data_IF_093797124626
#
_entry.id   IF_093797124626
#
_cell.length_a   1.000
_cell.length_b   1.000
_cell.length_c   1.000
_cell.angle_alpha   90.00
_cell.angle_beta   90.00
_cell.angle_gamma   90.00
#
_symmetry.space_group_name_H-M   'P 1'
#
loop_
_entity.id
_entity.type
_entity.pdbx_description
1 polymer ?
#
# COMPACT_ATOMS: atom_id res chain seq x y z
N UNK A 1 29.42 -28.64 -15.09
CA UNK A 1 27.82 -27.72 -15.14
C UNK A 1 27.63 -27.10 -13.60
N UNK A 2 27.77 -26.47 -12.80
CA UNK A 2 26.89 -26.01 -11.89
C UNK A 2 25.53 -25.32 -12.32
N UNK A 3 24.30 -26.01 -11.78
CA UNK A 3 23.42 -24.84 -12.37
C UNK A 3 23.10 -23.25 -12.19
N UNK A 4 22.08 -22.62 -12.95
CA UNK A 4 22.11 -21.29 -12.23
C UNK A 4 21.87 -20.95 -11.24
N UNK A 5 22.64 -20.28 -10.64
CA UNK A 5 21.74 -19.27 -9.38
C UNK A 5 20.66 -18.65 -9.11
N UNK A 6 19.92 -19.15 -8.86
CA UNK A 6 18.75 -18.53 -8.52
C UNK A 6 18.88 -16.86 -8.40
N UNK A 7 18.62 -15.86 -8.92
CA UNK A 7 18.71 -15.03 -8.73
C UNK A 7 18.03 -14.33 -7.67
N UNK A 8 18.30 -14.81 -6.69
CA UNK A 8 17.37 -14.10 -5.09
C UNK A 8 17.70 -12.56 -4.71
N UNK A 9 16.77 -12.12 -5.14
CA UNK A 9 16.56 -10.56 -4.89
C UNK A 9 17.09 -10.57 -3.59
N UNK A 10 17.83 -9.77 -3.06
CA UNK A 10 18.40 -9.16 -1.71
C UNK A 10 17.17 -8.70 -1.10
N UNK A 11 16.65 -9.57 0.40
CA UNK A 11 15.38 -9.07 1.02
C UNK A 11 15.41 -7.37 0.92
N UNK A 12 16.20 -6.74 0.81
CA UNK A 12 16.18 -5.19 1.06
C UNK A 12 15.52 -4.55 -0.41
N UNK A 13 15.57 -5.00 -1.54
CA UNK A 13 14.78 -4.82 -2.64
C UNK A 13 13.46 -4.69 -3.11
N UNK A 14 13.03 -5.29 -2.25
CA UNK A 14 10.82 -5.30 -1.86
C UNK A 14 10.83 -4.76 -0.76
N UNK A 15 9.99 -3.86 -0.51
CA UNK A 15 9.37 -3.02 0.41
C UNK A 15 8.62 -4.04 1.55
N UNK A 16 9.23 -3.49 3.26
CA UNK A 16 8.38 -5.00 4.21
C UNK A 16 6.91 -4.92 3.65
N UNK A 17 6.19 -6.35 4.19
CA UNK A 17 4.86 -6.23 4.01
C UNK A 17 3.74 -4.84 4.41
N UNK A 18 3.17 -3.97 3.12
CA UNK A 18 2.18 -3.19 3.42
C UNK A 18 1.17 -3.82 3.91
N UNK A 19 0.90 -3.89 5.04
CA UNK A 19 -0.34 -4.74 5.98
C UNK A 19 -0.98 -3.80 6.60
N UNK A 20 -2.65 -3.61 7.27
CA UNK A 20 -3.52 -2.91 7.82
C UNK A 20 -4.30 -3.63 8.11
N UNK A 21 -5.13 -3.29 9.39
CA UNK A 21 -6.05 -3.71 10.31
C UNK A 21 -7.50 -2.66 10.36
N UNK A 22 -7.98 -2.79 9.68
CA UNK A 22 -9.44 -1.75 10.04
C UNK A 22 -11.02 -2.77 10.38
N UNK A 23 -11.74 -2.83 11.32
CA UNK A 23 -13.05 -2.83 11.65
C UNK A 23 -12.32 -4.71 11.85
N UNK A 24 -11.55 -5.17 13.08
CA UNK A 24 -11.16 -6.41 12.70
C UNK A 24 -10.76 -7.50 11.49
N UNK A 25 -10.60 -7.02 9.97
CA UNK A 25 -10.30 -7.40 8.95
C UNK A 25 -9.35 -7.14 8.69
N UNK A 26 -7.99 -8.04 8.12
CA UNK A 26 -7.09 -7.88 7.35
C UNK A 26 -6.91 -7.43 6.44
N UNK A 27 -6.15 -6.20 5.70
CA UNK A 27 -5.92 -5.97 4.38
C UNK A 27 -4.76 -5.52 3.90
N UNK A 28 -4.19 -5.80 2.89
CA UNK A 28 -2.50 -5.86 2.12
C UNK A 28 -2.89 -4.93 1.09
N UNK A 29 -1.42 -3.81 0.62
CA UNK A 29 -1.59 -3.61 -0.56
C UNK A 29 -0.42 -4.02 -0.95
N UNK A 30 -0.85 -4.74 -1.98
CA UNK A 30 0.17 -5.50 -3.10
C UNK A 30 0.59 -4.58 -4.29
N UNK A 31 2.05 -4.01 -3.90
CA UNK A 31 2.58 -3.14 -4.94
C UNK A 31 3.16 -3.61 -6.63
N UNK A 32 3.36 -5.25 -6.22
CA UNK A 32 3.27 -5.66 -7.42
C UNK A 32 2.39 -5.69 -8.68
N UNK A 33 1.15 -6.08 -8.16
CA UNK A 33 -0.03 -6.14 -8.99
C UNK A 33 -0.83 -4.19 -8.85
N UNK A 34 -0.66 -3.40 -7.93
CA UNK A 34 -0.81 -2.03 -7.44
C UNK A 34 -2.53 -2.53 -7.20
N UNK A 35 -2.91 -3.43 -6.30
CA UNK A 35 -4.11 -3.71 -5.97
C UNK A 35 -4.38 -3.42 -4.44
N UNK A 36 -5.20 -3.45 -3.63
CA UNK A 36 -5.69 -3.71 -2.39
C UNK A 36 -5.77 -5.60 -2.63
N UNK A 37 -6.04 -6.06 -1.17
CA UNK A 37 -6.54 -7.53 -1.18
C UNK A 37 -6.79 -7.45 0.27
N UNK A 38 -7.84 -8.11 0.47
CA UNK A 38 -8.84 -8.65 2.07
C UNK A 38 -8.25 -10.15 2.07
N UNK A 39 -8.01 -10.38 3.28
CA UNK A 39 -7.63 -11.93 4.07
C UNK A 39 -9.03 -12.63 4.37
N UNK A 40 -9.50 -13.25 3.66
CA UNK A 40 -10.51 -14.05 4.42
C UNK A 40 -10.44 -14.91 5.59
N UNK A 41 -10.77 -14.76 7.19
CA UNK A 41 -10.38 -15.46 7.79
C UNK A 41 -10.66 -17.41 7.72
N UNK A 42 -12.35 -17.16 7.51
CA UNK A 42 -12.71 -18.64 7.11
C UNK A 42 -11.96 -19.35 6.09
N UNK A 43 -12.03 -18.62 4.83
CA UNK A 43 -11.43 -19.84 3.89
C UNK A 43 -9.64 -19.44 4.02
N UNK A 44 -9.02 -18.68 4.65
CA UNK A 44 -7.43 -18.51 4.62
C UNK A 44 -6.86 -18.36 3.34
N UNK A 45 -7.95 -17.28 2.22
CA UNK A 45 -7.56 -16.62 1.42
C UNK A 45 -7.31 -15.22 1.38
N UNK A 46 -6.45 -14.98 0.52
CA UNK A 46 -6.76 -13.27 -0.09
C UNK A 46 -7.33 -13.31 -1.33
N UNK A 47 -8.17 -12.28 -1.60
CA UNK A 47 -9.17 -11.66 -2.09
C UNK A 47 -8.76 -9.97 -2.83
N UNK A 48 -8.76 -10.01 -4.35
CA UNK A 48 -8.35 -8.61 -4.46
C UNK A 48 -9.62 -7.75 -4.66
N UNK A 49 -9.54 -6.44 -3.89
CA UNK A 49 -11.37 -5.76 -3.94
C UNK A 49 -10.61 -4.88 -5.12
N UNK A 50 -9.69 -4.45 -5.25
CA UNK A 50 -9.56 -3.36 -6.64
C UNK A 50 -7.98 -2.89 -6.43
N UNK A 51 -7.99 -1.66 -7.21
CA UNK A 51 -6.76 -0.86 -7.43
C UNK A 51 -6.23 -0.15 -6.56
N UNK A 52 -5.04 0.18 -5.94
CA UNK A 52 -4.64 0.89 -5.78
C UNK A 52 -4.89 2.55 -5.96
N UNK A 53 -4.21 3.89 -5.63
CA UNK A 53 -4.58 4.61 -5.87
C UNK A 53 -3.39 5.52 -7.20
N UNK A 54 -3.96 5.87 -7.81
CA UNK A 54 -2.81 5.92 -9.34
C UNK A 54 -1.55 6.68 -8.76
N UNK A 55 -1.34 7.44 -8.14
CA UNK A 55 -0.11 7.98 -7.85
C UNK A 55 0.43 7.91 -7.13
N UNK A 56 -0.40 6.46 -6.39
CA UNK A 56 1.22 5.52 -5.18
C UNK A 56 2.15 4.81 -6.02
N UNK A 57 2.78 6.15 -6.37
CA UNK A 57 4.19 5.53 -6.86
C UNK A 57 4.88 4.81 -6.17
N UNK A 58 6.13 3.71 -6.64
CA UNK A 58 6.59 2.54 -5.66
C UNK A 58 7.53 2.29 -6.87
N UNK A 59 8.81 1.83 -6.17
CA UNK A 59 9.52 1.45 -6.52
C UNK A 59 9.88 -0.28 -5.79
N UNK A 60 9.28 -1.31 -5.87
CA UNK A 60 9.25 -2.49 -5.64
C UNK A 60 8.45 -2.09 -4.05
N UNK A 61 7.52 -1.47 -4.12
CA UNK A 61 6.80 -1.23 -2.83
C UNK A 61 7.46 0.41 -1.91
N UNK A 62 8.40 0.56 -2.70
CA UNK A 62 9.26 1.95 -1.87
C UNK A 62 8.63 2.98 -1.89
N UNK A 63 8.31 3.62 -1.01
CA UNK A 63 7.34 5.03 -1.73
C UNK A 63 6.13 5.03 -1.59
N UNK A 64 5.34 4.02 -0.65
CA UNK A 64 4.29 3.54 -0.38
C UNK A 64 4.14 3.30 1.19
N UNK A 65 2.89 4.25 2.30
CA UNK A 65 2.78 3.44 3.35
C UNK A 65 1.16 2.88 2.90
N UNK A 66 1.18 2.11 4.25
CA UNK A 66 -0.42 1.75 4.10
C UNK A 66 -0.99 1.17 5.32
N UNK A 67 -1.57 2.29 5.93
CA UNK A 67 -1.80 2.58 7.52
C UNK A 67 -3.65 2.43 7.58
N UNK A 68 -3.96 1.97 8.56
CA UNK A 68 -5.07 2.10 9.20
C UNK A 68 -5.25 3.67 10.20
N UNK A 69 -6.60 3.92 10.18
CA UNK A 69 -6.80 5.16 10.90
C UNK A 69 -8.05 4.97 11.07
N UNK A 70 -8.93 5.57 12.34
CA UNK A 70 -10.23 4.05 12.37
C UNK A 70 -10.55 3.76 11.42
N UNK A 71 -11.77 3.86 11.01
CA UNK A 71 -12.67 3.13 9.93
C UNK A 71 -11.90 3.34 8.77
N UNK A 72 -10.72 4.30 8.18
CA UNK A 72 -10.30 4.03 7.23
C UNK A 72 -8.83 3.33 6.68
N UNK A 73 -8.63 3.17 5.81
CA UNK A 73 -7.40 2.60 5.07
C UNK A 73 -6.81 4.09 4.18
N UNK A 74 -5.65 3.78 4.94
CA UNK A 74 -5.11 4.88 4.43
C UNK A 74 -3.78 4.59 3.17
N UNK A 75 -3.29 5.44 2.04
CA UNK A 75 -2.76 5.34 1.65
C UNK A 75 -1.81 6.35 1.49
N UNK A 76 -0.71 6.29 1.41
CA UNK A 76 0.73 7.45 1.14
C UNK A 76 1.40 7.15 0.31
N UNK A 77 1.36 8.35 -0.96
CA UNK A 77 2.11 7.90 -1.72
C UNK A 77 2.54 9.11 -2.96
N UNK A 78 3.73 8.85 -3.28
CA UNK A 78 3.80 9.93 -4.30
C UNK A 78 4.83 9.56 -5.65
N UNK A 79 4.41 10.29 -6.96
CA UNK A 79 5.71 9.59 -7.88
C UNK A 79 6.87 10.03 -7.49
N UNK A 80 8.02 9.73 -7.52
CA UNK A 80 9.37 9.70 -7.60
C UNK A 80 10.00 10.46 -8.37
N UNK A 81 8.80 10.69 -10.25
CA UNK A 81 10.10 11.10 -10.80
C UNK A 81 10.28 12.43 -11.37
N UNK A 82 11.61 12.61 -11.55
CA UNK A 82 12.19 13.48 -11.14
C UNK A 82 11.83 15.32 -11.28
N UNK A 83 11.76 16.35 -10.58
CA UNK A 83 11.17 17.72 -10.80
C UNK A 83 10.60 18.37 -9.27
N UNK A 84 10.79 17.32 -8.33
CA UNK A 84 9.71 17.61 -7.06
C UNK A 84 8.22 16.73 -6.91
N UNK A 85 8.19 16.44 -5.60
CA UNK A 85 7.45 15.74 -5.20
C UNK A 85 6.00 15.83 -4.40
N UNK A 86 5.11 15.77 -4.95
CA UNK A 86 3.82 16.16 -3.89
C UNK A 86 3.57 14.05 -2.85
N UNK A 87 3.54 14.18 -2.26
CA UNK A 87 2.97 13.12 -1.18
C UNK A 87 1.84 13.14 -1.36
N UNK A 88 1.01 12.71 -1.91
CA UNK A 88 -0.87 12.22 -1.55
C UNK A 88 -0.72 11.54 -0.17
N UNK A 89 -2.48 11.92 0.64
CA UNK A 89 -3.08 11.18 1.30
C UNK A 89 -4.41 11.18 0.70
N UNK A 90 -4.58 9.22 0.36
CA UNK A 90 -5.52 9.01 0.11
C UNK A 90 -6.40 7.88 1.03
N UNK A 91 -7.60 8.09 0.99
CA UNK A 91 -8.50 7.36 2.52
C UNK A 91 -9.59 6.71 1.95
N UNK A 92 -9.82 5.29 2.26
CA UNK A 92 -11.15 4.94 1.46
C UNK A 92 -11.40 4.25 2.68
N UNK A 93 -12.96 3.64 3.05
CA UNK A 93 -13.76 3.05 4.24
C UNK A 93 -13.71 2.18 3.41
N UNK A 94 -13.61 0.67 4.10
CA UNK A 94 -13.93 -0.63 3.46
C UNK A 94 -15.10 -0.73 4.01
N UNK A 95 -16.36 -1.17 3.35
CA UNK A 95 -17.57 -1.98 3.56
C UNK A 95 -17.67 -3.61 3.80
N UNK A 96 -18.93 -3.82 4.23
CA UNK A 96 -18.94 -5.67 4.56
C UNK A 96 -18.75 -5.89 3.32
N UNK A 97 -19.10 -5.81 2.21
CA UNK A 97 -19.38 -6.48 0.91
C UNK A 97 -18.76 -6.51 0.04
N UNK A 98 -17.34 -5.95 0.39
CA UNK A 98 -15.87 -6.33 -0.52
C UNK A 98 -16.23 -5.94 -1.65
N UNK A 99 -16.33 -4.48 -1.74
CA UNK A 99 -16.65 -3.24 -2.68
C UNK A 99 -15.33 -3.10 -3.18
N UNK A 100 -15.34 -2.74 -4.37
CA UNK A 100 -13.99 -2.03 -4.50
C UNK A 100 -13.43 -0.96 -4.03
N UNK A 101 -12.01 -0.19 -4.11
CA UNK A 101 -11.93 0.93 -3.17
C UNK A 101 -12.29 1.83 -3.78
N UNK A 102 -12.34 2.99 -3.22
CA UNK A 102 -13.38 4.44 -4.15
C UNK A 102 -12.22 5.35 -3.09
N UNK A 103 -11.30 5.53 -3.37
CA UNK A 103 -10.53 6.55 -3.04
C UNK A 103 -10.44 8.10 -2.77
N UNK A 104 -10.95 8.51 -1.84
CA UNK A 104 -11.14 10.05 -1.45
C UNK A 104 -9.35 10.45 -1.36
N UNK A 105 -8.47 11.65 -2.11
CA UNK A 105 -7.62 12.55 -1.81
C UNK A 105 -7.74 13.15 0.01
N UNK A 106 -7.23 12.95 0.52
CA UNK A 106 -7.20 13.79 1.52
C UNK A 106 -6.55 15.20 1.85
N UNK A 107 -5.16 15.35 1.09
CA UNK A 107 -4.23 16.01 1.47
C UNK A 107 -3.12 15.70 0.35
N UNK A 108 -2.42 17.08 0.11
CA UNK A 108 -1.30 16.62 -0.85
C UNK A 108 0.09 18.17 0.02
N UNK A 109 1.17 17.31 0.27
CA UNK A 109 1.92 17.84 0.71
C UNK A 109 3.28 17.63 -0.53
N UNK A 110 4.10 19.21 -0.72
CA UNK A 110 5.27 18.75 -1.12
C UNK A 110 6.09 18.12 -0.43
N UNK A 111 6.90 16.90 -0.94
CA UNK A 111 8.00 16.47 -0.20
C UNK A 111 9.49 15.91 -0.90
N UNK A 112 10.30 16.31 -1.04
CA UNK A 112 11.30 15.60 -1.57
C UNK A 112 12.08 14.15 -1.58
N UNK A 113 11.87 14.34 -0.03
CA UNK A 113 12.39 12.59 0.68
C UNK A 113 11.58 12.53 2.17
N UNK A 114 11.14 11.35 2.06
CA UNK A 114 10.13 10.82 3.05
C UNK A 114 10.13 9.21 3.31
N UNK A 115 10.39 9.04 4.12
CA UNK A 115 10.49 7.56 4.80
C UNK A 115 8.88 6.81 5.07
N UNK A 116 8.60 6.88 3.67
CA UNK A 116 6.54 6.21 3.74
C UNK A 116 6.68 4.94 4.96
N UNK A 117 6.98 4.11 5.27
CA UNK A 117 7.10 3.22 6.02
C UNK A 117 7.21 3.32 7.61
N UNK A 118 7.61 4.96 7.79
CA UNK A 118 7.49 4.81 9.67
C UNK A 118 6.38 6.15 9.94
N UNK A 119 5.38 6.38 9.21
CA UNK A 119 3.88 6.68 9.30
C UNK A 119 3.18 6.35 10.09
N UNK A 120 3.01 6.88 11.35
CA UNK A 120 2.03 6.49 12.39
C UNK A 120 0.74 7.19 12.30
N UNK A 121 -0.76 6.74 12.98
CA UNK A 121 -1.96 7.24 12.58
C UNK A 121 -2.32 7.29 13.93
N UNK A 122 -2.88 8.59 14.07
CA UNK A 122 -3.42 8.34 15.72
C UNK A 122 -5.41 9.15 15.65
N UNK A 123 -6.34 8.14 16.16
CA UNK A 123 -7.29 8.20 15.66
C UNK A 123 -8.29 8.09 17.04
#
# INVERSE_FOLDING_TARGET
MSPPRSREMPASAEAPPLVAVVNNELYAADHAGMVVRKYDKGSKKWFTLGRLPERAGSVNGWGLAFRACGERLIVIGGPKSSGGGFIELNSWIPTSGGSSPVWTLLDRKHSSNFVYNCAVMGC
#
